data_IF_568686044161
#
_entry.id   IF_568686044161
#
_cell.length_a   1.000
_cell.length_b   1.000
_cell.length_c   1.000
_cell.angle_alpha   90.00
_cell.angle_beta   90.00
_cell.angle_gamma   90.00
#
_symmetry.space_group_name_H-M   'P 1'
#
loop_
_entity.id
_entity.type
_entity.pdbx_description
1 polymer ?
#
# COMPACT_ATOMS: atom_id res chain seq x y z
N UNK A 1 19.10 48.19 -33.89
CA UNK A 1 18.23 46.76 -34.65
C UNK A 1 19.04 45.91 -34.47
N UNK A 2 19.06 44.62 -34.11
CA UNK A 2 17.59 44.02 -34.32
C UNK A 2 18.34 42.26 -33.80
N UNK A 3 17.89 41.76 -32.85
CA UNK A 3 16.49 41.17 -32.66
C UNK A 3 16.59 40.68 -30.86
N UNK A 4 15.50 41.21 -30.12
CA UNK A 4 15.09 40.32 -29.00
C UNK A 4 14.40 39.20 -29.64
N UNK A 5 15.20 38.51 -30.09
CA UNK A 5 14.26 36.84 -30.41
C UNK A 5 13.96 35.65 -29.52
N UNK A 6 12.34 36.62 -28.85
CA UNK A 6 11.66 35.30 -28.46
C UNK A 6 12.79 34.37 -27.45
N UNK A 7 12.51 34.70 -26.24
CA UNK A 7 12.60 33.24 -25.35
C UNK A 7 10.93 33.01 -25.72
N UNK A 8 10.98 31.56 -25.99
CA UNK A 8 9.96 30.63 -25.66
C UNK A 8 9.68 30.46 -24.43
N UNK A 9 8.22 31.17 -23.80
CA UNK A 9 7.34 31.12 -23.00
C UNK A 9 6.92 29.40 -22.93
N UNK A 10 7.63 28.33 -22.51
CA UNK A 10 7.24 27.35 -22.10
C UNK A 10 6.30 27.45 -21.25
N UNK A 11 4.59 27.35 -21.82
CA UNK A 11 3.40 27.09 -21.22
C UNK A 11 3.53 26.14 -20.66
N UNK A 12 3.41 25.57 -19.45
CA UNK A 12 3.55 24.54 -18.60
C UNK A 12 2.14 24.18 -18.35
N UNK A 13 1.72 23.50 -19.16
CA UNK A 13 0.28 23.24 -19.54
C UNK A 13 0.84 21.54 -18.91
N UNK A 14 1.08 21.32 -18.18
CA UNK A 14 1.46 19.80 -17.50
C UNK A 14 0.56 19.76 -16.26
N UNK A 15 -0.24 18.43 -16.35
CA UNK A 15 -0.73 17.89 -15.21
C UNK A 15 -2.65 17.86 -14.78
N UNK A 16 -3.33 18.23 -15.02
CA UNK A 16 -5.12 17.96 -15.47
C UNK A 16 -4.76 16.16 -15.81
N UNK A 17 -3.60 15.80 -15.78
CA UNK A 17 -3.85 14.08 -16.72
C UNK A 17 -3.86 13.40 -15.63
N UNK A 18 -3.31 13.81 -14.57
CA UNK A 18 -2.62 13.00 -13.55
C UNK A 18 -4.07 12.59 -12.90
N UNK A 19 -5.23 13.35 -12.82
CA UNK A 19 -6.38 12.95 -11.44
C UNK A 19 -7.15 12.07 -12.55
N UNK A 20 -7.27 11.86 -14.05
CA UNK A 20 -8.01 11.56 -14.75
C UNK A 20 -7.72 10.22 -14.74
N UNK A 21 -6.34 9.70 -14.89
CA UNK A 21 -5.66 8.84 -15.46
C UNK A 21 -5.76 7.51 -14.16
N UNK A 22 -5.62 8.04 -13.10
CA UNK A 22 -5.50 7.51 -11.47
C UNK A 22 -7.27 6.97 -11.21
N UNK A 23 -8.16 8.24 -11.14
CA UNK A 23 -9.42 7.76 -10.79
C UNK A 23 -9.79 6.46 -12.07
N UNK A 24 -9.13 6.29 -13.11
CA UNK A 24 -9.65 5.09 -13.68
C UNK A 24 -9.16 3.75 -13.23
N UNK A 25 -7.78 3.73 -13.19
CA UNK A 25 -7.04 2.74 -11.94
C UNK A 25 -7.92 2.43 -10.89
N UNK A 26 -8.38 3.24 -10.25
CA UNK A 26 -9.18 2.80 -9.07
C UNK A 26 -10.58 2.44 -9.55
N UNK A 27 -11.19 2.99 -10.66
CA UNK A 27 -12.23 2.46 -11.03
C UNK A 27 -12.56 0.80 -11.60
N UNK A 28 -11.27 0.03 -11.85
CA UNK A 28 -11.46 -1.61 -12.20
C UNK A 28 -11.38 -1.84 -10.58
N UNK A 29 -10.69 -1.86 -9.85
CA UNK A 29 -11.23 -2.55 -8.49
C UNK A 29 -12.19 -2.93 -8.01
N UNK A 30 -12.92 -1.19 -8.13
CA UNK A 30 -14.26 -1.46 -7.14
C UNK A 30 -15.11 -1.94 -8.54
N UNK A 31 -14.84 -1.88 -9.69
CA UNK A 31 -15.79 -2.48 -10.90
C UNK A 31 -15.32 -4.24 -10.43
N UNK A 32 -14.52 -4.84 -9.99
CA UNK A 32 -14.43 -6.54 -9.78
C UNK A 32 -14.66 -6.48 -8.46
N UNK A 33 -14.99 -5.83 -7.21
CA UNK A 33 -15.75 -6.02 -5.96
C UNK A 33 -17.10 -5.82 -6.20
N UNK A 34 -17.81 -4.37 -6.93
CA UNK A 34 -18.99 -4.73 -8.08
C UNK A 34 -19.29 -6.11 -8.49
N UNK A 35 -18.92 -6.57 -9.43
CA UNK A 35 -19.02 -7.66 -10.61
C UNK A 35 -19.01 -9.33 -9.19
N UNK A 36 -17.74 -8.97 -8.39
CA UNK A 36 -17.81 -9.91 -7.17
C UNK A 36 -19.20 -10.12 -6.60
N UNK A 37 -19.68 -9.01 -6.15
CA UNK A 37 -20.76 -9.03 -5.61
C UNK A 37 -22.12 -9.04 -6.20
N UNK A 38 -21.95 -9.13 -7.01
CA UNK A 38 -23.61 -8.93 -8.43
C UNK A 38 -23.45 -10.57 -9.10
N UNK A 39 -22.49 -10.80 -9.53
CA UNK A 39 -22.27 -12.05 -10.54
C UNK A 39 -22.21 -13.61 -9.71
N UNK A 40 -22.26 -13.74 -8.35
CA UNK A 40 -22.13 -14.87 -8.11
C UNK A 40 -23.52 -15.03 -6.87
N UNK A 41 -24.57 -15.64 -7.01
CA UNK A 41 -25.73 -16.05 -6.16
C UNK A 41 -25.18 -17.21 -5.53
N UNK A 42 -25.73 -16.86 -4.17
CA UNK A 42 -25.05 -17.46 -3.27
C UNK A 42 -25.29 -19.28 -2.60
N UNK A 43 -24.32 -19.85 -2.70
CA UNK A 43 -24.70 -21.48 -2.44
C UNK A 43 -25.12 -21.47 -0.81
N UNK A 44 -26.13 -22.30 -0.65
CA UNK A 44 -26.61 -22.73 0.14
C UNK A 44 -26.14 -23.04 1.67
N UNK A 45 -24.99 -24.05 1.49
CA UNK A 45 -24.26 -24.43 2.02
C UNK A 45 -23.60 -23.50 3.00
N UNK A 46 -23.35 -21.76 2.82
CA UNK A 46 -22.18 -21.19 2.68
C UNK A 46 -22.59 -20.22 3.84
N UNK A 47 -22.48 -19.67 5.42
CA UNK A 47 -23.08 -18.62 6.01
C UNK A 47 -22.53 -17.22 5.11
N UNK A 48 -23.97 -16.34 4.74
CA UNK A 48 -23.83 -15.40 4.27
C UNK A 48 -22.89 -14.13 4.75
N UNK A 49 -22.55 -14.36 5.69
CA UNK A 49 -20.94 -13.67 6.46
C UNK A 49 -19.73 -13.92 5.90
N UNK A 50 -19.76 -15.31 5.83
CA UNK A 50 -18.19 -16.19 4.85
C UNK A 50 -18.51 -15.49 3.67
N UNK A 51 -19.21 -15.80 3.05
CA UNK A 51 -19.45 -15.36 1.48
C UNK A 51 -19.30 -14.00 1.20
N UNK A 52 -19.53 -13.17 2.04
CA UNK A 52 -19.42 -11.46 1.92
C UNK A 52 -17.53 -11.04 2.51
N UNK A 53 -17.01 -11.96 3.34
CA UNK A 53 -15.79 -11.90 3.68
C UNK A 53 -14.90 -12.36 2.33
N UNK A 54 -15.04 -13.70 1.77
CA UNK A 54 -14.38 -14.15 0.72
C UNK A 54 -14.40 -12.79 -0.73
N UNK A 55 -15.58 -12.27 -0.95
CA UNK A 55 -15.64 -11.08 -1.59
C UNK A 55 -14.86 -10.01 -1.46
N UNK A 56 -14.95 -9.85 0.02
CA UNK A 56 -13.83 -8.14 -0.22
C UNK A 56 -12.60 -8.67 -0.20
N UNK A 57 -12.03 -10.45 0.46
CA UNK A 57 -10.82 -10.18 0.51
C UNK A 57 -10.39 -10.19 -1.28
N UNK A 58 -11.09 -11.18 -2.18
CA UNK A 58 -10.64 -11.51 -3.43
C UNK A 58 -10.51 -9.81 -4.21
N UNK A 59 -11.24 -8.96 -3.74
CA UNK A 59 -11.38 -7.61 -4.10
C UNK A 59 -9.75 -6.99 -3.77
N UNK A 60 -9.73 -7.06 -2.55
CA UNK A 60 -8.70 -6.55 -1.76
C UNK A 60 -7.82 -6.74 -2.36
N UNK A 61 -7.08 -8.49 -2.65
CA UNK A 61 -5.60 -8.80 -3.19
C UNK A 61 -5.95 -8.56 -4.70
N UNK A 62 -6.77 -8.58 -5.31
CA UNK A 62 -7.05 -7.37 -7.11
C UNK A 62 -6.33 -6.18 -7.18
N UNK A 63 -7.56 -5.72 -5.86
CA UNK A 63 -6.42 -4.30 -5.85
C UNK A 63 -5.38 -3.80 -5.91
N UNK A 64 -4.08 -4.69 -4.90
CA UNK A 64 -3.25 -4.75 -4.54
C UNK A 64 -2.11 -5.39 -5.22
N UNK A 65 -2.81 -6.22 -6.13
CA UNK A 65 -2.27 -6.50 -7.42
C UNK A 65 -1.72 -5.53 -8.79
N UNK A 66 -2.69 -4.40 -8.73
CA UNK A 66 -2.79 -3.32 -9.89
C UNK A 66 -2.41 -2.65 -9.29
N UNK A 67 -1.95 -2.07 -7.98
CA UNK A 67 -1.25 -0.93 -7.51
C UNK A 67 -1.72 0.22 -8.18
N UNK A 68 -2.38 0.62 -8.50
CA UNK A 68 -3.59 1.65 -9.22
C UNK A 68 -2.65 2.89 -7.92
N UNK A 69 -2.88 2.89 -6.96
CA UNK A 69 -2.17 3.84 -5.67
C UNK A 69 -1.69 3.38 -4.95
N UNK A 70 -0.92 4.40 -3.81
CA UNK A 70 0.11 3.87 -2.69
C UNK A 70 -0.53 2.78 -1.65
N UNK A 71 0.34 1.86 -1.08
CA UNK A 71 -0.27 1.01 -0.53
C UNK A 71 -1.11 1.19 0.56
N UNK A 72 -0.57 1.99 1.27
CA UNK A 72 -1.41 2.75 2.82
C UNK A 72 -2.78 3.51 2.40
N UNK A 73 -2.66 4.11 1.08
CA UNK A 73 -4.10 4.53 0.57
C UNK A 73 -5.30 3.65 0.31
N UNK A 74 -4.39 2.88 -0.24
CA UNK A 74 -5.18 1.72 -0.95
C UNK A 74 -5.78 0.65 0.82
N UNK A 75 -5.35 0.60 1.23
CA UNK A 75 -6.02 0.20 3.03
C UNK A 75 -7.02 0.64 3.52
N UNK A 76 -6.59 2.11 2.99
CA UNK A 76 -7.57 3.04 4.46
C UNK A 76 -8.87 2.80 3.14
N UNK A 77 -9.22 3.00 1.94
CA UNK A 77 -10.07 2.91 1.06
C UNK A 77 -10.75 1.55 1.36
N UNK A 78 -10.08 0.18 1.18
CA UNK A 78 -10.70 -1.07 1.25
C UNK A 78 -11.53 -0.97 3.03
N UNK A 79 -10.74 -0.05 4.14
CA UNK A 79 -11.21 -0.23 5.15
C UNK A 79 -12.48 0.93 5.37
N UNK A 80 -12.75 1.48 4.56
CA UNK A 80 -13.72 2.61 4.60
C UNK A 80 -14.61 2.00 3.42
N UNK A 81 -14.55 1.10 2.67
CA UNK A 81 -15.89 0.48 1.75
C UNK A 81 -16.10 -1.20 2.92
N UNK A 82 -15.60 -1.38 3.49
CA UNK A 82 -15.47 -2.71 4.54
C UNK A 82 -16.57 -2.26 5.75
N UNK A 83 -16.99 -1.18 5.89
CA UNK A 83 -17.42 -0.37 6.89
C UNK A 83 -18.83 0.16 6.32
N UNK A 84 -18.89 0.34 4.81
CA UNK A 84 -19.66 0.89 4.60
C UNK A 84 -20.94 -0.40 4.35
N UNK A 85 -20.33 -1.44 3.79
CA UNK A 85 -20.86 -2.82 3.41
C UNK A 85 -21.36 -3.00 4.79
N UNK A 86 -20.97 -3.19 5.47
CA UNK A 86 -21.73 -3.79 7.29
C UNK A 86 -20.89 -4.88 6.66
N UNK A 87 -19.82 -5.55 6.35
CA UNK A 87 -19.64 -6.50 5.92
C UNK A 87 -18.53 -6.94 7.84
N UNK A 88 -18.23 -5.74 8.20
CA UNK A 88 -17.85 -6.22 9.90
C UNK A 88 -17.80 -5.36 10.72
N UNK A 89 -18.26 -5.21 11.94
CA UNK A 89 -18.42 -4.45 13.18
C UNK A 89 -17.31 -3.51 13.10
N UNK A 90 -17.77 -2.28 13.61
CA UNK A 90 -16.89 -0.95 13.53
C UNK A 90 -15.24 -1.91 14.46
N UNK A 91 -15.67 -2.51 15.25
CA UNK A 91 -15.30 -3.03 16.71
C UNK A 91 -13.94 -3.98 15.79
N UNK A 92 -14.22 -5.30 14.83
CA UNK A 92 -13.53 -5.40 14.01
C UNK A 92 -12.42 -5.23 13.11
N UNK A 93 -13.42 -4.51 12.77
CA UNK A 93 -12.58 -3.84 11.50
C UNK A 93 -10.95 -3.01 11.87
N UNK A 94 -10.92 -2.17 13.32
CA UNK A 94 -9.92 -1.81 14.09
C UNK A 94 -8.92 -2.60 14.91
N UNK A 95 -9.54 -3.54 15.43
CA UNK A 95 -9.60 -4.91 16.11
C UNK A 95 -7.75 -5.42 15.41
N UNK A 96 -7.52 -5.09 13.84
CA UNK A 96 -6.28 -5.83 13.05
C UNK A 96 -5.31 -4.64 13.52
N UNK A 97 -5.27 -3.26 13.68
CA UNK A 97 -4.41 -2.47 14.08
C UNK A 97 -3.96 -2.42 15.24
N UNK A 98 -4.48 -2.98 16.57
CA UNK A 98 -3.90 -3.12 17.68
C UNK A 98 -3.30 -4.38 17.73
N UNK A 99 -2.90 -5.25 16.31
CA UNK A 99 -2.53 -6.56 16.64
C UNK A 99 -1.19 -6.50 16.70
N UNK A 100 -0.49 -7.17 18.05
CA UNK A 100 0.75 -7.52 18.02
C UNK A 100 2.21 -8.04 17.15
N UNK A 101 1.31 -8.65 16.30
CA UNK A 101 2.23 -8.92 15.18
C UNK A 101 2.35 -8.02 14.63
N UNK A 102 1.63 -6.62 13.81
CA UNK A 102 1.40 -5.42 13.50
C UNK A 102 2.66 -4.56 14.25
N UNK A 103 2.39 -4.31 15.63
CA UNK A 103 3.25 -3.61 16.18
C UNK A 103 4.50 -3.77 16.01
N UNK A 104 5.03 -5.51 16.44
CA UNK A 104 6.14 -6.13 15.99
C UNK A 104 6.64 -5.75 14.51
N UNK A 105 6.14 -5.71 13.97
CA UNK A 105 6.43 -5.24 12.50
C UNK A 105 7.54 -3.99 12.61
N UNK A 106 6.35 -3.13 13.07
CA UNK A 106 6.92 -2.02 12.95
C UNK A 106 7.86 -1.29 14.08
N UNK A 107 8.10 -2.39 15.04
CA UNK A 107 9.25 -2.07 16.19
C UNK A 107 9.97 -2.21 15.45
N UNK A 108 10.29 -3.66 14.65
CA UNK A 108 11.50 -4.03 13.66
C UNK A 108 11.92 -3.32 12.97
N UNK A 109 11.02 -2.73 11.99
CA UNK A 109 11.18 -1.66 10.93
C UNK A 109 11.52 -0.32 11.53
N UNK A 110 11.55 -0.06 12.82
CA UNK A 110 11.84 1.64 13.46
C UNK A 110 13.58 0.99 14.15
N UNK A 111 14.04 0.06 14.33
CA UNK A 111 15.04 -0.57 15.06
C UNK A 111 15.70 -0.71 13.87
N UNK A 112 15.45 -1.65 12.78
CA UNK A 112 16.33 -1.54 11.69
C UNK A 112 16.56 0.20 10.61
N UNK A 113 15.91 0.97 10.89
CA UNK A 113 16.03 2.39 10.82
C UNK A 113 16.71 3.18 11.62
N UNK A 114 16.65 2.83 13.40
CA UNK A 114 17.51 3.09 14.39
C UNK A 114 19.38 2.66 14.45
N UNK A 115 19.36 1.43 14.01
CA UNK A 115 20.43 0.61 13.51
C UNK A 115 20.99 1.09 12.51
N UNK A 116 20.63 2.06 11.26
CA UNK A 116 20.65 2.42 10.06
C UNK A 116 21.31 4.21 10.37
N UNK A 117 20.27 4.15 11.10
CA UNK A 117 20.87 5.95 11.35
C UNK A 117 21.85 6.16 12.23
N UNK A 118 21.77 5.19 13.50
CA UNK A 118 23.05 5.28 14.52
C UNK A 118 24.82 5.17 13.72
N UNK A 119 24.68 4.34 12.40
CA UNK A 119 25.82 4.39 12.03
C UNK A 119 26.31 3.04 12.39
N UNK A 120 25.92 2.17 13.49
CA UNK A 120 26.37 1.23 14.36
C UNK A 120 26.96 -0.17 13.20
N UNK A 121 25.74 -0.06 12.02
CA UNK A 121 26.42 -1.39 10.55
C UNK A 121 27.94 -1.03 10.73
N UNK A 122 28.10 0.36 9.98
CA UNK A 122 29.12 0.92 9.71
C UNK A 122 30.78 0.67 10.59
N UNK A 123 30.20 0.84 11.82
CA UNK A 123 31.21 0.45 12.77
C UNK A 123 31.44 -0.71 12.90
N UNK A 124 30.26 -1.85 12.94
CA UNK A 124 30.54 -3.45 12.66
C UNK A 124 31.44 -3.58 11.59
N UNK A 125 30.75 -3.12 10.41
CA UNK A 125 32.02 -3.52 9.32
C UNK A 125 33.17 -2.85 9.28
N UNK A 126 33.65 -1.98 10.01
CA UNK A 126 34.99 -1.57 10.47
C UNK A 126 35.57 -3.06 11.04
N UNK A 127 34.74 -2.84 12.34
CA UNK A 127 35.62 -4.34 13.34
C UNK A 127 35.69 -5.52 12.47
N UNK A 128 34.78 -5.74 11.98
CA UNK A 128 34.96 -7.53 10.95
C UNK A 128 36.10 -7.43 10.12
N UNK A 129 36.61 -5.93 9.41
CA UNK A 129 37.36 -6.28 8.50
C UNK A 129 38.77 -5.95 9.43
N UNK A 130 39.31 -4.92 10.63
CA UNK A 130 40.02 -5.20 11.07
C UNK A 130 40.53 -6.63 11.91
N UNK A 131 39.45 -7.22 12.33
CA UNK A 131 39.40 -8.52 12.87
C UNK A 131 40.05 -9.93 11.64
N UNK A 132 39.27 -9.57 10.41
CA UNK A 132 39.74 -10.26 9.43
C UNK A 132 41.08 -10.57 9.39
N UNK A 133 41.94 -8.72 8.62
CA UNK A 133 43.40 -8.51 8.74
C UNK A 133 44.11 -9.52 9.64
N UNK A 134 43.76 -9.55 11.14
CA UNK A 134 44.42 -9.45 12.26
C UNK A 134 44.67 -11.11 12.31
N UNK A 135 43.89 -11.64 11.94
CA UNK A 135 44.12 -12.94 11.95
C UNK A 135 45.31 -13.58 10.45
N UNK A 136 45.27 -12.90 9.83
CA UNK A 136 45.78 -13.29 8.36
C UNK A 136 47.46 -12.95 8.62
N UNK A 137 48.19 -12.09 9.88
CA UNK A 137 49.31 -12.32 10.48
C UNK A 137 49.54 -13.60 11.62
#
# INVERSE_FOLDING_TARGET
>A
MSEISSIPTHSRRSSMKFLSAKLISLAIPVAIGLIVYFVIPKPTEISKQAWRLLAIFLTTIAGLMLQPVPLGAWSIVCLTFSLVTKTQSFKDAFEGFTNQAIWLMVISFFFSRGFVKTRLGDRMGMYLVRWSETQKH
#
